data_IF_280137132577
#
_entry.id   IF_280137132577
#
_cell.length_a   1.000
_cell.length_b   1.000
_cell.length_c   1.000
_cell.angle_alpha   90.00
_cell.angle_beta   90.00
_cell.angle_gamma   90.00
#
_symmetry.space_group_name_H-M   'P 1'
#
loop_
_entity.id
_entity.type
_entity.pdbx_description
1 polymer ?
#
# COMPACT_ATOMS: atom_id res chain seq x y z
N UNK A 1 1.68 13.07 8.75
CA UNK A 1 0.98 11.55 9.54
C UNK A 1 1.00 11.36 10.62
N UNK A 2 2.27 10.85 10.76
CA UNK A 2 2.67 10.24 12.47
C UNK A 2 2.21 11.15 13.25
N UNK A 3 2.15 12.72 13.38
CA UNK A 3 2.02 13.27 14.58
C UNK A 3 0.29 13.16 14.50
N UNK A 4 -0.58 12.78 13.90
CA UNK A 4 -1.87 12.24 13.74
C UNK A 4 -2.13 11.24 14.20
N UNK A 5 -1.12 10.52 14.14
CA UNK A 5 -1.63 8.66 15.02
C UNK A 5 -1.09 9.12 16.63
N UNK A 6 -0.03 9.36 16.73
CA UNK A 6 0.71 9.79 18.32
C UNK A 6 -0.53 10.63 18.94
N UNK A 7 -1.61 11.77 18.35
CA UNK A 7 -2.14 12.44 19.28
C UNK A 7 -3.58 11.81 18.99
N UNK A 8 -3.63 10.64 18.56
CA UNK A 8 -5.22 10.21 18.73
C UNK A 8 -5.91 10.41 17.51
N UNK A 9 -5.78 11.15 16.77
CA UNK A 9 -6.95 11.94 15.51
C UNK A 9 -6.99 11.12 14.22
N UNK A 10 -6.07 10.11 14.45
CA UNK A 10 -5.94 9.12 13.07
C UNK A 10 -5.91 7.47 13.53
N UNK A 11 -6.62 6.76 13.68
CA UNK A 11 -6.44 5.35 14.14
C UNK A 11 -5.38 4.77 13.60
N UNK A 12 -5.03 5.03 12.43
CA UNK A 12 -4.07 4.27 11.38
C UNK A 12 -4.01 5.35 10.38
N UNK A 13 -2.43 5.48 10.20
CA UNK A 13 -2.08 5.99 8.89
C UNK A 13 -1.26 4.87 7.78
N UNK A 14 -1.50 5.39 6.20
CA UNK A 14 -0.85 4.56 5.29
C UNK A 14 -0.95 5.44 3.75
N UNK A 15 -0.63 4.40 3.23
CA UNK A 15 0.41 5.31 1.78
C UNK A 15 -1.34 4.75 0.70
N UNK A 16 -0.98 5.73 -0.54
CA UNK A 16 -1.50 5.62 -2.11
C UNK A 16 -0.48 5.38 -3.24
N UNK A 17 -0.46 4.25 -4.32
CA UNK A 17 -0.01 4.84 -5.19
C UNK A 17 1.91 4.38 -4.91
N UNK A 18 2.41 3.96 -3.89
CA UNK A 18 3.57 3.38 -3.43
C UNK A 18 4.43 2.30 -4.58
N UNK A 19 5.40 2.80 -5.19
CA UNK A 19 6.14 1.63 -5.70
C UNK A 19 6.87 0.97 -4.62
N UNK A 20 7.17 -0.30 -5.00
CA UNK A 20 8.31 -1.22 -4.49
C UNK A 20 9.48 -0.43 -3.63
N UNK A 21 10.11 0.40 -4.62
CA UNK A 21 11.22 1.15 -3.98
C UNK A 21 10.94 2.64 -3.31
N UNK A 22 10.06 2.79 -3.39
CA UNK A 22 9.42 4.50 -2.69
C UNK A 22 9.26 3.73 -1.74
N UNK A 23 8.49 2.44 -1.33
CA UNK A 23 7.85 1.87 0.12
C UNK A 23 9.72 1.60 0.66
N UNK A 24 10.56 0.78 0.21
CA UNK A 24 11.86 0.45 0.83
C UNK A 24 12.36 1.91 1.14
N UNK A 25 12.50 2.91 0.46
CA UNK A 25 12.92 4.09 1.04
C UNK A 25 11.91 4.32 2.32
N UNK A 26 10.89 4.64 1.78
CA UNK A 26 10.09 4.99 3.40
C UNK A 26 10.39 4.46 4.42
N UNK A 27 10.19 3.48 4.68
CA UNK A 27 10.75 2.63 5.78
C UNK A 27 11.93 2.49 6.39
N UNK A 28 12.76 3.18 5.86
CA UNK A 28 14.20 3.74 6.55
C UNK A 28 13.99 4.58 7.77
N UNK A 29 13.26 5.56 7.13
CA UNK A 29 12.99 6.52 8.59
C UNK A 29 11.63 6.78 8.57
N UNK A 30 10.58 6.40 8.67
CA UNK A 30 9.32 6.22 9.13
C UNK A 30 9.49 5.63 10.48
N UNK A 31 8.90 6.53 11.59
CA UNK A 31 8.78 5.58 12.69
C UNK A 31 7.82 5.23 13.36
N UNK A 32 6.57 5.54 12.42
CA UNK A 32 5.02 4.46 12.55
C UNK A 32 5.20 3.90 10.94
N UNK A 33 5.18 2.88 10.86
CA UNK A 33 4.65 2.05 9.73
C UNK A 33 3.53 2.50 9.28
N UNK A 34 3.57 2.42 7.97
CA UNK A 34 2.15 2.49 7.40
C UNK A 34 1.39 1.33 7.02
N UNK A 35 0.13 1.01 7.85
CA UNK A 35 -0.75 -0.07 7.99
C UNK A 35 -1.33 -0.41 6.91
N UNK A 36 -1.45 0.63 5.58
CA UNK A 36 -1.86 -0.01 3.96
C UNK A 36 -0.94 0.73 2.98
N UNK A 37 -0.62 0.15 2.16
CA UNK A 37 -0.60 0.88 0.97
C UNK A 37 -1.60 0.55 -0.28
N UNK A 38 -2.48 1.45 -0.55
CA UNK A 38 -3.65 1.10 -1.74
C UNK A 38 -3.19 1.72 -3.23
N UNK A 39 -2.88 0.69 -3.93
CA UNK A 39 -2.53 0.85 -5.16
C UNK A 39 -3.29 -0.42 -6.28
N UNK A 40 -3.22 0.28 -7.74
CA UNK A 40 -3.65 -0.32 -8.35
C UNK A 40 -3.58 -2.04 -8.85
N UNK A 41 -4.09 -3.00 -8.62
CA UNK A 41 -3.65 -4.01 -8.74
C UNK A 41 -4.93 -4.80 -9.02
N UNK A 42 -4.71 -5.80 -9.97
CA UNK A 42 -5.70 -6.52 -10.95
C UNK A 42 -5.23 -7.63 -11.81
N UNK A 43 -6.46 -8.82 -12.32
CA UNK A 43 -5.61 -9.15 -12.89
C UNK A 43 -4.76 -9.84 -13.98
N UNK A 44 -4.39 -8.60 -14.49
CA UNK A 44 -3.62 -8.31 -15.75
C UNK A 44 -2.31 -7.62 -15.25
N UNK A 45 -2.24 -6.35 -13.74
CA UNK A 45 -1.39 -6.18 -12.96
C UNK A 45 -0.92 -6.39 -11.80
N UNK A 46 -0.58 -7.15 -11.11
CA UNK A 46 -0.86 -8.05 -10.25
C UNK A 46 0.31 -7.15 -9.03
N UNK A 47 1.09 -6.72 -9.66
CA UNK A 47 2.62 -6.40 -9.01
C UNK A 47 2.95 -6.91 -7.52
N UNK A 48 3.57 -8.22 -7.94
CA UNK A 48 3.75 -8.96 -7.11
C UNK A 48 5.23 -8.89 -6.11
N UNK A 49 6.38 -8.27 -6.72
CA UNK A 49 7.18 -7.46 -5.89
C UNK A 49 6.76 -6.83 -5.10
N UNK A 50 6.01 -5.98 -4.88
CA UNK A 50 5.17 -4.82 -4.07
C UNK A 50 4.55 -5.79 -2.94
N UNK A 51 4.06 -6.83 -2.99
CA UNK A 51 2.88 -7.52 -2.62
C UNK A 51 3.83 -8.04 -1.89
N UNK A 52 5.22 -9.12 -2.16
CA UNK A 52 5.67 -9.17 -0.99
C UNK A 52 6.52 -8.40 -0.40
N UNK A 53 7.21 -7.23 -0.79
CA UNK A 53 7.22 -6.25 0.52
C UNK A 53 6.40 -5.75 1.35
N UNK A 54 5.08 -5.70 0.87
CA UNK A 54 4.13 -5.46 1.75
C UNK A 54 4.01 -6.52 2.81
N UNK A 55 3.79 -7.79 2.37
CA UNK A 55 3.58 -8.97 3.49
C UNK A 55 5.11 -8.78 4.21
N UNK A 56 6.30 -8.73 3.94
CA UNK A 56 7.59 -9.01 5.03
C UNK A 56 7.45 -7.69 5.94
N UNK A 57 6.75 -6.58 5.27
CA UNK A 57 7.19 -5.67 6.12
C UNK A 57 6.00 -5.26 7.04
N UNK A 58 4.73 -6.02 6.81
CA UNK A 58 3.80 -6.02 7.74
C UNK A 58 2.86 -4.77 7.02
N UNK A 59 2.73 -4.24 5.86
CA UNK A 59 2.28 -3.32 5.41
C UNK A 59 1.15 -4.31 4.67
N UNK A 60 -0.14 -3.65 4.80
CA UNK A 60 -1.35 -4.10 3.70
C UNK A 60 -1.29 -4.06 2.51
N UNK A 61 -1.65 -4.29 1.32
CA UNK A 61 -1.69 -3.94 0.25
C UNK A 61 -3.01 -4.09 -0.18
N UNK A 62 -3.68 -3.14 0.01
CA UNK A 62 -5.38 -3.10 -1.14
C UNK A 62 -5.13 -2.71 -2.18
N UNK A 63 -6.28 -3.37 -2.86
CA UNK A 63 -6.22 -3.07 -4.62
C UNK A 63 -6.82 -2.00 -5.02
N UNK A 64 -7.23 -0.80 -5.60
CA UNK A 64 -7.80 -0.07 -6.21
C UNK A 64 -7.99 -0.38 -7.65
N UNK A 65 -9.71 -0.37 -8.29
CA UNK A 65 -9.77 -0.80 -9.53
C UNK A 65 -9.73 -2.63 -9.72
N UNK A 66 -10.02 -3.27 -8.55
CA UNK A 66 -9.77 -4.73 -8.82
C UNK A 66 -10.54 -5.67 -10.24
N UNK A 67 -11.16 -4.81 -10.59
CA UNK A 67 -12.27 -5.41 -12.01
C UNK A 67 -12.16 -4.37 -13.00
N UNK A 68 -10.62 -4.07 -13.43
CA UNK A 68 -9.90 -3.19 -14.47
C UNK A 68 -11.19 -3.11 -15.74
N UNK A 69 -11.56 -1.94 -15.70
CA UNK A 69 -12.43 -1.11 -16.34
C UNK A 69 -12.85 -2.28 -18.01
N UNK A 70 -14.19 -3.24 -17.33
CA UNK A 70 -14.74 -4.32 -18.10
C UNK A 70 -14.18 -5.44 -19.35
N UNK A 71 -12.70 -5.26 -19.39
CA UNK A 71 -12.08 -6.25 -19.93
C UNK A 71 -11.53 -7.74 -19.89
N UNK A 72 -12.16 -7.88 -18.46
CA UNK A 72 -11.95 -9.40 -17.74
C UNK A 72 -12.96 -10.10 -17.54
N UNK A 73 -14.29 -9.80 -18.25
CA UNK A 73 -15.86 -10.34 -18.21
C UNK A 73 -16.39 -11.00 -19.11
N UNK A 74 -15.77 -10.74 -20.41
CA UNK A 74 -15.75 -11.37 -21.52
C UNK A 74 -15.34 -12.84 -21.94
#
# INVERSE_FOLDING_TARGET
MESLYTSGKARAIGLGNFSTKKLQDLLKYAKVPPAVNQVECHPVWHQPGLHDLCKSTGVHLSAFFPFWISRVLD
#
